data_IF_699310131732
#
_entry.id   IF_699310131732
#
_cell.length_a   1.000
_cell.length_b   1.000
_cell.length_c   1.000
_cell.angle_alpha   90.00
_cell.angle_beta   90.00
_cell.angle_gamma   90.00
#
_symmetry.space_group_name_H-M   'P 1'
#
loop_
_entity.id
_entity.type
_entity.pdbx_description
1 polymer ?
#
# COMPACT_ATOMS: atom_id res chain seq x y z
N UNK A 1 12.88 13.67 1.38
CA UNK A 1 13.92 12.76 0.53
C UNK A 1 15.73 12.57 0.67
N UNK A 2 16.08 13.13 1.59
CA UNK A 2 17.61 12.74 1.71
C UNK A 2 17.78 11.28 2.40
N UNK A 3 16.52 11.37 3.53
CA UNK A 3 16.41 10.21 4.56
C UNK A 3 16.50 8.76 4.04
N UNK A 4 15.23 8.85 2.92
CA UNK A 4 14.78 7.66 2.32
C UNK A 4 16.26 7.51 1.21
N UNK A 5 17.16 8.16 0.97
CA UNK A 5 18.11 7.86 -0.12
C UNK A 5 19.26 6.95 0.70
N UNK A 6 19.51 7.67 2.12
CA UNK A 6 20.51 6.62 2.88
C UNK A 6 20.25 5.05 3.17
N UNK A 7 18.80 4.78 2.18
CA UNK A 7 18.24 3.53 2.46
C UNK A 7 18.79 2.62 1.43
N UNK A 8 18.77 3.36 0.17
CA UNK A 8 19.23 2.85 -1.02
C UNK A 8 20.54 2.89 -1.16
N UNK A 9 21.26 1.58 -1.68
CA UNK A 9 22.53 1.44 -2.02
C UNK A 9 22.78 1.98 -3.62
N UNK A 10 21.86 1.66 -4.68
CA UNK A 10 22.20 1.73 -6.01
C UNK A 10 22.58 3.11 -6.25
N UNK A 11 22.57 3.43 -7.21
CA UNK A 11 22.32 5.37 -7.72
C UNK A 11 21.17 4.50 -8.63
N UNK A 12 21.10 3.41 -9.73
CA UNK A 12 20.03 3.42 -10.28
C UNK A 12 18.76 3.58 -9.71
N UNK A 13 18.90 2.56 -8.27
CA UNK A 13 17.31 2.52 -7.25
C UNK A 13 17.17 3.51 -6.57
N UNK A 14 18.45 4.85 -6.50
CA UNK A 14 18.04 6.09 -5.72
C UNK A 14 17.40 6.81 -6.79
N UNK A 15 17.71 6.76 -8.39
CA UNK A 15 17.15 7.64 -9.27
C UNK A 15 15.76 7.30 -9.58
N UNK A 16 15.32 5.78 -9.39
CA UNK A 16 14.12 5.43 -9.53
C UNK A 16 13.12 5.70 -8.51
N UNK A 17 13.71 5.59 -7.57
CA UNK A 17 12.84 6.15 -5.68
C UNK A 17 12.18 7.90 -6.16
N UNK A 18 13.65 8.75 -6.71
CA UNK A 18 13.51 10.13 -6.80
C UNK A 18 12.22 10.20 -7.71
N UNK A 19 12.11 9.45 -9.08
CA UNK A 19 11.21 9.62 -10.00
C UNK A 19 9.41 9.12 -8.91
N UNK A 20 9.53 8.11 -8.91
CA UNK A 20 8.49 7.74 -8.31
C UNK A 20 7.98 8.37 -6.18
N UNK A 21 8.88 9.01 -6.31
CA UNK A 21 8.13 9.99 -4.85
C UNK A 21 7.51 11.44 -5.86
N UNK A 22 8.12 11.61 -6.76
CA UNK A 22 7.80 13.01 -7.70
C UNK A 22 6.12 12.55 -8.38
N UNK A 23 6.42 11.49 -8.98
CA UNK A 23 4.94 11.06 -9.33
C UNK A 23 4.04 11.24 -8.44
N UNK A 24 4.08 10.29 -7.33
CA UNK A 24 3.19 9.41 -6.86
C UNK A 24 3.18 10.30 -5.32
N UNK A 25 3.94 10.87 -4.37
CA UNK A 25 3.58 11.91 -3.58
C UNK A 25 2.25 12.58 -3.50
N UNK A 26 1.45 12.96 -4.22
CA UNK A 26 0.08 13.64 -3.93
C UNK A 26 -0.88 12.48 -4.41
N UNK A 27 -0.72 12.00 -5.13
CA UNK A 27 -1.82 10.26 -5.05
C UNK A 27 -1.44 9.77 -3.60
N UNK A 28 -0.68 9.63 -3.16
CA UNK A 28 -0.35 9.28 -1.89
C UNK A 28 -0.73 9.71 -0.76
N UNK A 29 -0.62 11.07 -0.78
CA UNK A 29 -1.05 11.86 0.22
C UNK A 29 -2.66 11.77 -0.09
N UNK A 30 -3.06 12.15 -0.77
CA UNK A 30 -4.88 12.18 -0.80
C UNK A 30 -5.37 10.82 -0.78
N UNK A 31 -4.87 10.01 -1.24
CA UNK A 31 -5.17 8.25 -0.84
C UNK A 31 -5.22 8.21 0.78
N UNK A 32 -3.88 8.82 1.83
CA UNK A 32 -4.16 8.52 3.18
C UNK A 32 -5.24 9.60 3.63
N UNK A 33 -4.94 10.36 3.20
CA UNK A 33 -6.23 11.74 3.92
C UNK A 33 -7.55 11.49 3.94
N UNK A 34 -8.22 10.85 2.39
CA UNK A 34 -9.37 10.15 2.39
C UNK A 34 -9.52 9.00 3.48
N UNK A 35 -8.89 8.84 4.02
CA UNK A 35 -8.88 7.69 4.98
C UNK A 35 -8.53 7.93 6.62
N UNK A 36 -7.67 8.91 6.64
CA UNK A 36 -7.05 9.63 8.14
C UNK A 36 -7.81 10.75 8.46
N UNK A 37 -8.57 11.92 7.69
CA UNK A 37 -8.88 12.62 7.37
C UNK A 37 -8.39 14.17 8.08
N UNK A 38 -7.31 13.41 8.39
CA UNK A 38 -5.73 14.75 8.94
C UNK A 38 -4.72 14.63 8.20
N UNK A 39 -4.55 16.48 7.40
CA UNK A 39 -3.43 16.51 7.15
C UNK A 39 -2.20 15.62 7.56
N UNK A 40 -2.08 16.23 8.96
CA UNK A 40 -0.64 15.61 9.32
C UNK A 40 -0.46 13.94 9.52
N UNK A 41 -1.50 13.68 9.81
CA UNK A 41 -1.55 11.67 9.86
C UNK A 41 -1.28 11.14 8.56
N UNK A 42 -1.84 12.09 7.43
CA UNK A 42 -2.04 11.84 5.91
C UNK A 42 -0.46 11.77 5.60
N UNK A 43 0.62 13.01 5.74
CA UNK A 43 1.90 12.82 5.96
C UNK A 43 2.76 11.97 6.18
N UNK A 44 2.40 11.64 7.20
CA UNK A 44 3.16 10.66 8.33
C UNK A 44 2.84 9.24 7.60
N UNK A 45 1.37 8.67 7.30
CA UNK A 45 1.01 7.73 6.22
C UNK A 45 2.33 7.56 5.18
N UNK A 46 2.08 8.68 4.35
CA UNK A 46 2.81 8.80 3.35
C UNK A 46 4.45 8.87 3.40
N UNK A 47 5.12 9.26 4.21
CA UNK A 47 6.29 9.39 5.08
C UNK A 47 6.24 7.91 5.29
N UNK A 48 5.66 6.91 6.30
CA UNK A 48 6.26 5.47 6.50
C UNK A 48 5.90 4.77 4.86
N UNK A 49 4.86 4.96 3.89
CA UNK A 49 5.14 4.20 2.96
C UNK A 49 6.25 4.46 1.96
N UNK A 50 6.91 5.37 2.08
CA UNK A 50 8.12 6.15 1.26
C UNK A 50 9.05 5.17 2.26
N UNK A 51 9.25 4.87 3.77
CA UNK A 51 10.55 4.24 4.22
C UNK A 51 9.94 2.72 3.20
N UNK A 52 9.03 2.36 3.51
CA UNK A 52 8.83 0.80 3.34
C UNK A 52 8.84 0.32 1.25
N UNK A 53 8.76 1.81 0.35
CA UNK A 53 8.77 1.85 -0.73
C UNK A 53 10.40 1.67 -0.65
N UNK A 54 11.23 2.57 -0.29
CA UNK A 54 12.92 2.52 -0.16
C UNK A 54 13.59 1.49 0.20
N UNK A 55 13.13 0.63 1.48
CA UNK A 55 14.08 -0.94 1.58
C UNK A 55 13.13 -1.55 0.36
N UNK A 56 12.40 -1.33 -0.66
CA UNK A 56 11.96 -2.60 -1.30
C UNK A 56 12.34 -2.16 -2.90
N UNK A 57 12.96 -1.35 -3.15
CA UNK A 57 13.00 -0.26 -4.24
C UNK A 57 13.85 -1.22 -5.28
N UNK A 58 14.43 -2.32 -5.31
CA UNK A 58 14.71 -3.53 -6.13
C UNK A 58 14.19 -4.07 -6.71
N UNK A 59 12.98 -4.66 -5.66
CA UNK A 59 12.09 -5.38 -6.38
C UNK A 59 10.63 -4.79 -7.72
N UNK A 60 10.89 -3.37 -6.90
CA UNK A 60 9.48 -2.79 -7.82
C UNK A 60 10.31 -2.89 -9.27
N UNK A 61 9.21 -2.32 -10.06
CA UNK A 61 9.46 -2.21 -11.84
C UNK A 61 9.37 -1.04 -12.13
N UNK A 62 9.60 -0.57 -13.29
CA UNK A 62 9.43 0.89 -14.00
C UNK A 62 8.33 1.68 -13.19
N UNK A 63 8.32 2.77 -13.15
CA UNK A 63 7.82 4.12 -12.34
C UNK A 63 6.33 4.46 -12.95
N UNK A 64 6.41 4.10 -14.36
CA UNK A 64 4.80 4.12 -14.77
C UNK A 64 4.15 3.27 -15.28
N UNK A 65 4.67 1.45 -14.73
CA UNK A 65 3.87 0.67 -14.64
C UNK A 65 2.77 0.47 -14.01
N UNK A 66 1.55 -0.13 -13.88
CA UNK A 66 0.19 0.11 -13.44
C UNK A 66 0.63 -0.71 -12.68
N UNK A 67 1.25 -2.10 -12.48
CA UNK A 67 1.69 -2.28 -11.18
C UNK A 67 2.37 -1.78 -10.31
N UNK A 68 3.55 -0.86 -10.34
CA UNK A 68 3.97 0.13 -9.51
C UNK A 68 2.62 1.03 -9.15
N UNK A 69 2.28 1.41 -9.44
CA UNK A 69 0.71 2.44 -9.20
C UNK A 69 0.39 1.76 -8.24
N UNK A 70 -0.10 0.71 -8.08
CA UNK A 70 -0.94 0.03 -7.65
C UNK A 70 -0.36 -1.08 -6.32
N UNK A 71 0.83 -1.60 -6.66
CA UNK A 71 1.56 -1.61 -5.62
C UNK A 71 1.58 0.04 -4.38
N UNK A 72 1.99 0.78 -5.15
CA UNK A 72 2.15 2.66 -3.91
C UNK A 72 0.80 2.72 -3.30
N UNK A 73 -0.37 2.97 -4.11
CA UNK A 73 -1.86 2.92 -3.39
C UNK A 73 -1.85 1.58 -2.13
N UNK A 74 -1.36 0.58 -2.49
CA UNK A 74 -1.73 -0.49 -1.59
C UNK A 74 -0.82 -0.31 -0.22
N UNK A 75 0.14 0.27 -0.45
CA UNK A 75 1.23 0.47 0.83
C UNK A 75 1.04 1.37 1.73
N UNK A 76 0.44 2.74 0.74
CA UNK A 76 -0.15 4.01 1.38
C UNK A 76 -1.44 3.54 2.03
N UNK A 77 -2.48 3.09 1.68
CA UNK A 77 -3.54 2.68 2.35
C UNK A 77 -3.31 1.54 3.38
N UNK A 78 -2.09 0.55 3.77
CA UNK A 78 -2.04 -0.08 4.55
C UNK A 78 -1.71 0.58 5.71
N UNK A 79 -0.58 1.53 5.28
CA UNK A 79 -0.11 2.66 6.11
C UNK A 79 -1.39 3.51 7.59
N UNK A 80 -1.72 3.62 6.11
CA UNK A 80 -3.32 4.81 7.01
C UNK A 80 -4.02 3.74 7.65
N UNK A 81 -4.60 3.08 7.48
CA UNK A 81 -5.36 2.04 7.25
C UNK A 81 -4.94 1.30 9.07
N UNK A 82 -3.45 1.11 9.28
CA UNK A 82 -2.74 0.92 10.46
C UNK A 82 -2.90 1.88 11.65
N UNK A 83 -2.72 2.84 11.35
CA UNK A 83 -2.26 3.84 12.04
C UNK A 83 -4.05 4.80 12.06
N UNK A 84 -4.85 4.26 11.55
CA UNK A 84 -6.30 4.79 11.96
C UNK A 84 -7.07 3.73 13.00
N UNK A 85 -6.40 2.42 12.87
CA UNK A 85 -6.65 1.36 13.86
C UNK A 85 -5.31 1.21 15.19
N UNK A 86 -4.60 2.20 15.14
CA UNK A 86 -3.47 2.61 16.12
C UNK A 86 -4.97 3.42 16.97
N UNK A 87 -4.88 4.30 16.22
CA UNK A 87 -5.28 5.56 17.22
C UNK A 87 -7.23 5.23 17.79
N UNK A 88 -7.86 3.66 17.53
CA UNK A 88 -9.23 3.48 17.95
C UNK A 88 -9.06 2.62 18.51
N UNK A 89 -7.50 1.97 18.96
CA UNK A 89 -7.01 0.68 20.08
C UNK A 89 -7.59 1.70 21.39
N UNK A 90 -8.98 1.48 21.72
CA UNK A 90 -9.57 1.08 22.55
C UNK A 90 -9.44 -0.71 22.69
N UNK A 91 -9.06 -1.64 24.01
CA UNK A 91 -9.41 -3.02 23.67
C UNK A 91 -10.62 -3.72 23.65
N UNK A 92 -11.44 -2.99 23.40
CA UNK A 92 -12.92 -4.14 22.79
C UNK A 92 -13.50 -3.70 21.25
N UNK A 93 -12.93 -2.16 19.93
CA UNK A 93 -13.40 -2.60 19.13
C UNK A 93 -12.94 -3.77 18.03
N UNK A 94 -13.98 -4.58 17.60
CA UNK A 94 -13.60 -5.23 16.49
C UNK A 94 -12.96 -4.62 15.42
N UNK A 95 -11.86 -6.02 14.30
CA UNK A 95 -11.75 -4.88 13.08
C UNK A 95 -13.10 -4.54 12.24
N UNK A 96 -12.90 -3.34 12.21
CA UNK A 96 -14.03 -3.01 10.85
C UNK A 96 -13.59 -3.56 9.62
N UNK A 97 -14.02 -4.30 9.12
CA UNK A 97 -14.08 -5.21 7.86
C UNK A 97 -14.52 -4.17 6.65
N UNK A 98 -15.04 -3.07 7.39
CA UNK A 98 -15.67 -1.88 6.55
C UNK A 98 -15.32 -0.76 5.97
N UNK A 99 -13.86 -0.52 6.41
CA UNK A 99 -12.67 0.33 6.15
C UNK A 99 -12.63 0.18 4.42
N UNK A 100 -13.26 0.67 3.45
CA UNK A 100 -13.19 0.74 1.95
C UNK A 100 -11.81 1.54 1.42
N UNK A 101 -11.01 1.31 1.07
CA UNK A 101 -10.21 2.07 0.29
C UNK A 101 -10.45 2.75 -0.69
N UNK A 102 -9.49 3.93 -0.93
CA UNK A 102 -9.79 4.69 -1.82
C UNK A 102 -10.07 3.56 -3.47
N UNK A 103 -11.22 4.21 -3.91
CA UNK A 103 -11.40 3.50 -5.48
C UNK A 103 -10.06 4.29 -6.08
N UNK A 104 -8.98 3.30 -6.79
CA UNK A 104 -7.92 3.65 -7.76
C UNK A 104 -8.90 3.53 -8.95
N UNK A 105 -9.03 4.82 -9.84
CA UNK A 105 -9.73 4.15 -11.27
C UNK A 105 -8.30 3.40 -12.23
N UNK A 106 -8.79 2.68 -11.91
CA UNK A 106 -8.12 1.96 -13.31
C UNK A 106 -8.56 1.96 -14.22
N UNK A 107 -8.13 2.76 -15.40
CA UNK A 107 -8.76 2.95 -17.07
C UNK A 107 -8.73 1.72 -17.84
N UNK A 108 -9.65 0.69 -17.33
CA UNK A 108 -9.83 -0.40 -18.23
C UNK A 108 -11.17 -1.21 -17.96
N UNK A 109 -11.86 -1.68 -19.12
CA UNK A 109 -13.49 -2.28 -19.30
C UNK A 109 -13.20 -3.37 -19.00
N UNK A 110 -12.41 -3.89 -17.54
CA UNK A 110 -12.04 -4.68 -17.13
C UNK A 110 -12.98 -5.47 -15.95
N UNK A 111 -14.02 -5.70 -16.08
CA UNK A 111 -15.00 -6.63 -15.08
C UNK A 111 -14.45 -7.47 -13.85
N UNK A 112 -13.25 -7.91 -14.08
CA UNK A 112 -12.48 -8.52 -13.30
C UNK A 112 -11.46 -7.43 -12.22
N UNK A 113 -11.20 -6.09 -13.05
CA UNK A 113 -10.41 -5.40 -12.06
C UNK A 113 -11.56 -4.59 -11.35
N UNK A 114 -13.12 -4.53 -11.98
CA UNK A 114 -13.93 -3.77 -11.59
C UNK A 114 -14.44 -4.60 -9.83
N UNK A 115 -14.52 -5.82 -9.83
CA UNK A 115 -14.85 -6.68 -8.86
C UNK A 115 -13.99 -6.91 -8.19
N UNK A 116 -12.45 -6.70 -8.42
CA UNK A 116 -11.42 -6.80 -7.46
C UNK A 116 -11.49 -5.48 -6.39
N UNK A 117 -11.66 -4.23 -7.31
CA UNK A 117 -12.01 -2.91 -6.59
C UNK A 117 -13.18 -2.81 -5.63
N UNK A 118 -13.87 -3.76 -5.71
CA UNK A 118 -15.38 -3.58 -4.89
C UNK A 118 -14.75 -4.72 -3.74
N UNK A 119 -14.16 -5.22 -3.39
CA UNK A 119 -13.67 -6.10 -2.45
C UNK A 119 -13.55 -5.36 -1.21
N UNK A 120 -13.30 -5.06 0.44
CA UNK A 120 -12.55 -4.86 1.01
C UNK A 120 -11.36 -4.40 0.87
N UNK A 121 -10.90 -3.42 1.43
CA UNK A 121 -9.35 -3.51 1.62
C UNK A 121 -8.41 -4.65 1.61
N UNK A 122 -8.30 -5.19 2.54
CA UNK A 122 -7.54 -6.25 3.04
C UNK A 122 -7.87 -6.98 2.31
N UNK A 123 -8.87 -7.75 1.30
CA UNK A 123 -8.70 -9.33 0.44
C UNK A 123 -8.39 -8.21 -0.94
N UNK A 124 -8.57 -6.80 -1.41
CA UNK A 124 -7.79 -6.12 -1.99
C UNK A 124 -6.76 -6.36 -2.39
N UNK A 125 -5.83 -5.73 -1.44
CA UNK A 125 -4.54 -6.14 -1.16
C UNK A 125 -4.05 -6.89 -1.03
N UNK A 126 -4.51 -8.32 -1.03
CA UNK A 126 -3.66 -9.38 -0.81
C UNK A 126 -3.79 -10.06 -2.27
N UNK A 127 -5.10 -9.95 -3.21
CA UNK A 127 -4.87 -10.57 -4.47
C UNK A 127 -3.94 -9.91 -4.95
N UNK A 128 -4.06 -8.45 -5.04
CA UNK A 128 -3.34 -7.51 -5.70
C UNK A 128 -1.61 -7.66 -5.97
N UNK A 129 -1.40 -7.74 -4.07
CA UNK A 129 0.12 -8.43 -4.10
C UNK A 129 0.43 -10.15 -4.55
N UNK A 130 -0.41 -10.45 -4.34
CA UNK A 130 -0.30 -12.32 -4.74
C UNK A 130 -0.19 -12.21 -5.97
N UNK A 131 -1.10 -12.46 -7.07
CA UNK A 131 -1.31 -12.32 -8.05
C UNK A 131 -0.89 -11.50 -8.87
N UNK A 132 -0.89 -9.98 -8.73
CA UNK A 132 -0.46 -8.98 -9.48
C UNK A 132 1.05 -8.53 -9.57
N UNK A 133 1.25 -8.61 -8.40
CA UNK A 133 2.65 -8.41 -8.26
C UNK A 133 3.87 -9.55 -7.75
N UNK A 134 3.08 -10.69 -7.54
CA UNK A 134 3.79 -12.07 -7.41
C UNK A 134 4.22 -12.29 -6.17
N UNK A 135 4.18 -11.51 -4.87
CA UNK A 135 4.98 -11.95 -3.95
C UNK A 135 4.18 -13.29 -2.86
N UNK A 136 5.18 -13.65 -2.25
CA UNK A 136 4.77 -15.09 -1.41
C UNK A 136 3.94 -14.80 -0.44
N UNK A 137 3.54 -15.72 0.13
CA UNK A 137 2.24 -14.86 1.15
C UNK A 137 2.99 -14.96 2.80
N UNK A 138 4.25 -14.84 2.56
CA UNK A 138 5.35 -14.74 4.31
C UNK A 138 5.48 -13.36 3.32
N UNK A 139 5.84 -12.95 2.54
CA UNK A 139 5.98 -11.64 2.11
C UNK A 139 4.70 -10.52 2.43
N UNK A 140 3.41 -10.98 1.61
CA UNK A 140 2.41 -10.54 2.02
C UNK A 140 2.35 -9.89 3.57
N UNK A 141 2.37 -11.40 4.37
CA UNK A 141 2.06 -10.97 5.55
C UNK A 141 3.10 -9.98 6.69
N UNK A 142 4.43 -10.12 6.05
CA UNK A 142 5.24 -9.01 6.39
C UNK A 142 4.91 -7.06 6.00
N UNK A 143 4.58 -7.41 4.82
CA UNK A 143 3.89 -6.35 4.19
C UNK A 143 2.91 -5.85 4.76
N UNK A 144 1.61 -6.39 4.91
CA UNK A 144 0.61 -6.49 5.69
C UNK A 144 0.57 -6.31 7.23
N UNK A 145 1.75 -5.98 8.30
CA UNK A 145 1.76 -6.65 9.31
C UNK A 145 0.63 -7.30 9.84
N UNK A 146 0.28 -8.87 8.91
CA UNK A 146 -0.36 -9.66 9.42
C UNK A 146 0.26 -11.26 9.94
N UNK A 147 -0.20 -11.87 10.74
CA UNK A 147 0.23 -13.53 10.64
C UNK A 147 0.03 -14.17 9.47
N UNK A 148 1.07 -14.99 9.00
CA UNK A 148 1.19 -15.95 7.95
C UNK A 148 -0.74 -17.24 7.99
N UNK A 149 -0.95 -17.46 8.95
CA UNK A 149 -2.44 -18.10 9.42
C UNK A 149 -3.08 -16.73 8.60
N UNK A 150 -3.37 -15.75 8.92
CA UNK A 150 -4.39 -14.20 8.59
C UNK A 150 -4.35 -14.18 7.50
N UNK A 151 -3.03 -14.06 7.01
CA UNK A 151 -2.86 -13.83 5.47
C UNK A 151 -2.97 -15.00 4.81
N UNK A 152 -3.13 -15.79 4.78
CA UNK A 152 -3.08 -17.26 3.91
C UNK A 152 -5.01 -17.13 4.33
N UNK A 153 -5.69 -17.17 5.36
CA UNK A 153 -6.75 -17.20 5.21
C UNK A 153 -7.88 -16.16 4.07
N UNK A 154 -7.06 -15.02 4.55
CA UNK A 154 -7.52 -13.86 3.69
C UNK A 154 -7.34 -14.30 2.01
N UNK A 155 -6.43 -15.36 1.67
CA UNK A 155 -6.03 -15.68 0.43
C UNK A 155 -7.17 -16.60 -0.03
N UNK A 156 -7.42 -17.31 1.20
CA UNK A 156 -8.42 -18.77 0.36
C UNK A 156 -9.73 -18.34 0.46
N UNK A 157 -10.28 -17.09 0.89
CA UNK A 157 -11.79 -16.60 0.87
C UNK A 157 -12.39 -16.24 -0.25
#
# INVERSE_FOLDING_TARGET
>A
MIVYLQLIDTAEDRSKFEQLYEQYKQLMFYTAFQILKRPQDAEDAVHHAFLSIAENISKISDSDCPKTRAYIVTIVERKAIDMLRAERRHPSVPLDESINGVSVEYSGDNALAKAILELPAAYRQCILLKFYHGYSTKEIAGIMHLSLANTSKLLQR
#
